data_IF_466787779272
#
_entry.id   IF_466787779272
#
_cell.length_a   1.000
_cell.length_b   1.000
_cell.length_c   1.000
_cell.angle_alpha   90.00
_cell.angle_beta   90.00
_cell.angle_gamma   90.00
#
_symmetry.space_group_name_H-M   'P 1'
#
loop_
_entity.id
_entity.type
_entity.pdbx_description
1 polymer ?
#
# COMPACT_ATOMS: atom_id res chain seq x y z
N UNK A 1 -12.20 -19.04 -14.72
CA UNK A 1 -12.50 -18.41 -16.14
C UNK A 1 -11.58 -17.67 -15.81
N UNK A 2 -11.26 -17.11 -16.93
CA UNK A 2 -10.44 -16.03 -17.98
C UNK A 2 -11.09 -14.77 -17.40
N UNK A 3 -9.98 -13.85 -17.38
CA UNK A 3 -10.44 -12.31 -16.41
C UNK A 3 -10.32 -11.85 -17.86
N UNK A 4 -11.50 -11.03 -18.07
CA UNK A 4 -11.81 -9.65 -19.13
C UNK A 4 -10.75 -9.08 -19.17
N UNK A 5 -10.91 -8.01 -20.38
CA UNK A 5 -9.61 -7.30 -20.65
C UNK A 5 -9.92 -5.69 -19.73
N UNK A 6 -9.09 -5.40 -19.37
CA UNK A 6 -8.74 -4.89 -18.28
C UNK A 6 -9.76 -3.41 -18.31
N UNK A 7 -9.43 -2.73 -19.64
CA UNK A 7 -10.32 -1.82 -20.19
C UNK A 7 -11.88 -1.93 -20.65
N UNK A 8 -12.55 -3.27 -20.32
CA UNK A 8 -13.70 -3.57 -20.42
C UNK A 8 -14.53 -3.32 -19.95
N UNK A 9 -15.55 -3.12 -20.21
CA UNK A 9 -16.49 -2.74 -19.42
C UNK A 9 -17.04 -3.54 -18.25
N UNK A 10 -16.96 -4.85 -19.13
CA UNK A 10 -17.62 -6.14 -18.00
C UNK A 10 -16.37 -6.68 -16.96
N UNK A 11 -15.14 -5.53 -17.34
CA UNK A 11 -14.28 -5.91 -16.31
C UNK A 11 -14.59 -5.57 -14.57
N UNK A 12 -14.60 -3.72 -15.22
CA UNK A 12 -14.94 -2.78 -14.10
C UNK A 12 -16.55 -3.20 -13.63
N UNK A 13 -17.46 -3.56 -14.45
CA UNK A 13 -19.01 -3.23 -13.29
C UNK A 13 -19.11 -4.88 -13.12
N UNK A 14 -18.33 -6.19 -13.63
CA UNK A 14 -19.08 -7.11 -13.41
C UNK A 14 -18.41 -8.32 -12.74
N UNK A 15 -16.48 -8.22 -13.53
CA UNK A 15 -15.36 -8.88 -12.70
C UNK A 15 -14.68 -8.21 -11.75
N UNK A 16 -14.17 -7.24 -11.53
CA UNK A 16 -13.69 -6.43 -10.58
C UNK A 16 -14.38 -6.62 -9.32
N UNK A 17 -15.46 -6.20 -9.21
CA UNK A 17 -16.49 -5.83 -8.21
C UNK A 17 -16.23 -7.05 -7.23
N UNK A 18 -16.91 -8.50 -8.32
CA UNK A 18 -16.70 -9.73 -7.72
C UNK A 18 -15.69 -9.89 -7.14
N UNK A 19 -14.47 -9.78 -7.76
CA UNK A 19 -13.28 -10.20 -7.00
C UNK A 19 -13.01 -9.63 -5.50
N UNK A 20 -13.48 -8.16 -5.65
CA UNK A 20 -13.15 -7.38 -4.72
C UNK A 20 -14.13 -7.78 -3.56
N UNK A 21 -15.20 -7.84 -3.71
CA UNK A 21 -16.33 -8.71 -2.59
C UNK A 21 -16.03 -9.61 -2.14
N UNK A 22 -15.31 -10.56 -2.94
CA UNK A 22 -15.06 -11.86 -2.27
C UNK A 22 -13.95 -11.92 -1.83
N UNK A 23 -12.49 -10.69 -1.74
CA UNK A 23 -11.60 -10.67 -1.06
C UNK A 23 -11.89 -9.89 0.48
N UNK A 24 -13.24 -9.00 0.13
CA UNK A 24 -13.69 -8.13 1.92
C UNK A 24 -14.33 -9.34 2.58
N UNK A 25 -15.50 -10.40 1.71
CA UNK A 25 -15.27 -11.59 2.43
C UNK A 25 -14.98 -12.65 3.51
N UNK A 26 -14.08 -13.06 2.20
CA UNK A 26 -13.23 -14.60 3.08
C UNK A 26 -11.90 -13.68 3.92
N UNK A 27 -11.82 -12.21 4.28
CA UNK A 27 -10.88 -12.07 5.29
C UNK A 27 -9.65 -12.65 4.70
N UNK A 28 -8.62 -12.97 4.03
CA UNK A 28 -7.77 -12.90 3.44
C UNK A 28 -7.35 -14.15 4.20
N UNK A 29 -8.58 -15.38 4.28
CA UNK A 29 -7.54 -16.85 4.13
C UNK A 29 -6.27 -17.50 3.50
N UNK A 30 -5.23 -16.56 4.14
CA UNK A 30 -3.74 -17.05 3.89
C UNK A 30 -4.09 -18.16 4.84
N UNK A 31 -3.37 -19.65 4.34
CA UNK A 31 -3.17 -20.77 5.47
C UNK A 31 -2.64 -20.44 6.42
N UNK A 32 -3.57 -20.98 7.54
CA UNK A 32 -3.36 -21.04 8.66
C UNK A 32 -1.57 -22.27 8.90
N UNK A 33 -0.78 -21.56 8.75
CA UNK A 33 0.62 -22.28 8.50
C UNK A 33 1.80 -20.96 8.59
N UNK A 34 1.82 -20.72 10.29
CA UNK A 34 3.82 -20.18 10.31
C UNK A 34 4.23 -22.03 10.48
N UNK A 35 5.91 -21.43 9.77
CA UNK A 35 7.08 -20.94 10.30
C UNK A 35 7.30 -20.81 9.04
N UNK A 36 7.69 -19.75 8.37
CA UNK A 36 8.75 -18.85 7.58
C UNK A 36 8.54 -17.16 7.47
N UNK A 37 7.16 -17.39 7.53
CA UNK A 37 7.23 -15.37 6.71
C UNK A 37 7.26 -14.63 8.64
N UNK A 38 7.44 -14.97 9.57
CA UNK A 38 7.60 -14.25 10.67
C UNK A 38 8.21 -14.42 11.07
N UNK A 39 9.51 -15.18 10.77
CA UNK A 39 10.92 -15.14 10.75
C UNK A 39 11.20 -13.71 10.23
N UNK A 40 11.26 -14.26 8.52
CA UNK A 40 11.34 -12.52 7.40
C UNK A 40 10.92 -11.21 8.47
N UNK A 41 9.67 -11.73 9.15
CA UNK A 41 8.83 -9.81 9.37
C UNK A 41 9.97 -9.75 10.97
N UNK A 42 10.66 -10.45 11.29
CA UNK A 42 11.19 -10.22 12.66
C UNK A 42 12.67 -9.61 12.43
N UNK A 43 13.18 -10.30 11.58
CA UNK A 43 14.98 -9.84 11.27
C UNK A 43 14.36 -8.63 10.19
N UNK A 44 13.05 -8.69 9.54
CA UNK A 44 13.22 -7.36 8.99
C UNK A 44 13.07 -5.94 10.35
N UNK A 45 12.21 -6.01 11.30
CA UNK A 45 11.98 -5.65 11.98
C UNK A 45 13.50 -5.23 12.89
N UNK A 46 14.27 -5.82 13.05
CA UNK A 46 15.51 -5.68 13.36
C UNK A 46 16.36 -4.93 12.79
N UNK A 47 16.47 -5.12 11.31
CA UNK A 47 16.93 -4.32 10.64
C UNK A 47 16.14 -3.01 10.51
N UNK A 48 15.52 -2.70 10.16
CA UNK A 48 14.68 -1.38 10.63
C UNK A 48 14.97 -0.81 11.97
N UNK A 49 15.08 -1.26 12.85
CA UNK A 49 15.56 -0.75 14.33
C UNK A 49 16.97 -0.54 14.67
N UNK A 50 17.89 -1.45 13.63
CA UNK A 50 19.20 -0.94 13.55
C UNK A 50 19.57 0.33 12.60
N UNK A 51 18.92 0.76 11.80
CA UNK A 51 18.63 1.52 10.93
C UNK A 51 18.28 3.09 11.40
N UNK A 52 17.57 2.64 12.27
CA UNK A 52 16.49 4.05 12.96
C UNK A 52 17.23 4.51 14.19
N UNK A 53 18.22 3.82 14.63
CA UNK A 53 19.33 3.79 16.04
C UNK A 53 20.92 4.24 15.42
N UNK A 54 21.00 3.77 14.42
CA UNK A 54 22.22 3.99 13.55
C UNK A 54 22.67 5.54 12.62
N UNK A 55 21.54 5.38 11.84
CA UNK A 55 21.62 6.66 11.18
C UNK A 55 22.12 7.84 11.80
N UNK A 56 20.79 8.16 13.39
CA UNK A 56 20.68 9.19 14.04
C UNK A 56 22.32 9.70 14.38
N UNK A 57 22.80 8.52 14.92
CA UNK A 57 24.02 8.20 15.30
C UNK A 57 25.46 8.48 14.50
N UNK A 58 25.48 8.33 13.32
CA UNK A 58 26.02 8.73 11.91
C UNK A 58 26.30 9.92 12.40
N UNK A 59 25.02 11.12 12.03
CA UNK A 59 24.94 12.20 11.69
C UNK A 59 24.91 13.07 13.04
N UNK A 60 24.80 12.61 13.76
CA UNK A 60 25.19 13.26 15.12
C UNK A 60 26.04 13.26 15.59
N UNK A 61 27.46 12.64 15.54
CA UNK A 61 28.49 12.10 16.62
C UNK A 61 29.93 11.32 15.61
N UNK A 62 29.29 11.09 14.72
CA UNK A 62 30.28 10.53 13.87
C UNK A 62 31.05 8.72 13.98
N UNK A 63 29.61 8.81 14.80
CA UNK A 63 29.51 7.15 15.92
C UNK A 63 30.31 6.31 14.43
N UNK A 64 31.20 5.47 15.01
CA UNK A 64 31.68 4.30 14.29
C UNK A 64 30.70 2.83 14.38
N UNK A 65 30.19 2.62 15.65
CA UNK A 65 29.07 1.90 16.14
C UNK A 65 27.80 2.45 15.34
N UNK A 66 27.52 3.56 15.06
CA UNK A 66 26.26 4.31 14.26
C UNK A 66 26.83 3.74 12.66
N UNK A 67 27.86 3.57 12.12
CA UNK A 67 27.71 3.12 10.51
C UNK A 67 27.77 2.05 10.79
N UNK A 68 28.39 1.27 11.79
CA UNK A 68 28.22 -0.59 11.66
C UNK A 68 26.86 -1.03 11.96
N UNK A 69 26.04 -0.11 12.63
CA UNK A 69 24.67 -0.37 12.83
C UNK A 69 23.53 -0.59 11.21
N UNK A 70 23.87 0.98 11.41
CA UNK A 70 22.89 1.75 10.38
C UNK A 70 23.87 0.88 8.76
N UNK A 71 24.95 0.28 8.67
CA UNK A 71 25.04 -0.20 7.69
C UNK A 71 24.85 -1.86 7.72
N UNK A 72 25.05 -2.77 8.56
CA UNK A 72 24.30 -3.43 8.72
C UNK A 72 22.53 -3.81 8.62
N UNK A 73 21.85 -2.76 9.15
CA UNK A 73 20.42 -2.43 8.98
C UNK A 73 20.03 -2.28 7.96
N UNK A 74 20.84 -1.44 6.83
CA UNK A 74 20.79 -1.46 5.46
C UNK A 74 20.93 -2.58 4.19
N UNK A 75 21.62 -3.10 4.66
CA UNK A 75 22.30 -4.51 3.85
C UNK A 75 21.33 -5.31 4.02
N UNK A 76 21.18 -5.43 5.37
CA UNK A 76 20.06 -6.69 6.09
C UNK A 76 18.57 -6.16 5.14
N UNK A 77 17.82 -4.81 5.51
CA UNK A 77 16.73 -4.44 4.81
C UNK A 77 16.63 -4.93 3.40
N UNK A 78 17.92 -4.29 2.65
CA UNK A 78 17.86 -4.66 0.64
C UNK A 78 17.86 -5.96 0.73
N UNK A 79 18.68 -6.68 1.24
CA UNK A 79 18.73 -7.99 1.19
C UNK A 79 17.50 -8.58 1.13
N UNK A 80 16.86 -8.83 2.54
CA UNK A 80 15.68 -9.13 2.49
C UNK A 80 13.97 -8.31 1.56
N UNK A 81 14.61 -7.87 1.13
CA UNK A 81 13.49 -6.97 0.12
C UNK A 81 13.82 -8.03 -1.20
N UNK A 82 15.26 -7.99 -2.07
CA UNK A 82 15.64 -8.57 -3.21
C UNK A 82 15.34 -9.97 -2.99
N UNK A 83 15.29 -10.58 -2.01
CA UNK A 83 15.35 -12.20 -1.48
C UNK A 83 13.53 -12.48 -1.72
N UNK A 84 12.75 -11.15 -1.37
CA UNK A 84 11.41 -11.17 -1.21
C UNK A 84 10.89 -11.64 -2.82
N UNK A 85 11.12 -10.58 -3.58
CA UNK A 85 11.11 -10.32 -5.20
C UNK A 85 11.12 -11.28 -5.57
N UNK A 86 12.76 -11.71 -5.94
CA UNK A 86 13.43 -12.50 -6.40
C UNK A 86 12.43 -14.54 -6.27
N UNK A 87 12.26 -14.73 -4.70
CA UNK A 87 11.23 -15.69 -4.25
C UNK A 87 10.22 -15.93 -5.14
N UNK A 88 9.47 -14.59 -5.39
CA UNK A 88 8.13 -14.73 -6.42
C UNK A 88 8.31 -14.46 -7.54
N UNK A 89 9.35 -14.23 -8.38
CA UNK A 89 9.65 -13.83 -9.70
C UNK A 89 9.06 -15.33 -10.86
N UNK A 90 9.31 -16.89 -9.71
CA UNK A 90 8.41 -17.63 -10.41
C UNK A 90 7.03 -18.07 -10.20
N UNK A 91 6.62 -17.07 -9.16
CA UNK A 91 5.00 -17.05 -9.77
C UNK A 91 4.46 -15.69 -10.28
N UNK A 92 2.60 -16.00 -11.07
CA UNK A 92 2.25 -15.15 -11.74
C UNK A 92 1.12 -14.29 -10.57
N UNK A 93 1.17 -12.82 -10.32
CA UNK A 93 0.08 -12.79 -9.62
C UNK A 93 -1.03 -12.82 -10.27
N UNK A 94 -1.77 -13.57 -9.19
CA UNK A 94 -3.40 -13.49 -9.41
C UNK A 94 -4.77 -12.40 -8.83
N UNK A 95 -5.39 -12.42 -9.41
CA UNK A 95 -6.41 -11.79 -8.92
C UNK A 95 -7.72 -12.09 -7.32
N UNK A 96 -7.00 -13.83 -7.29
CA UNK A 96 -7.18 -13.89 -5.89
C UNK A 96 -6.14 -13.79 -4.81
N UNK A 97 -5.35 -13.19 -5.36
CA UNK A 97 -4.11 -12.38 -4.22
C UNK A 97 -4.31 -11.04 -4.41
N UNK A 98 -5.34 -10.48 -4.87
CA UNK A 98 -5.53 -8.97 -5.04
C UNK A 98 -5.18 -8.25 -3.18
N UNK A 99 -4.73 -7.43 -3.59
CA UNK A 99 -4.50 -6.68 -2.14
C UNK A 99 -5.42 -4.95 -1.95
N UNK A 100 -6.52 -5.84 -1.42
CA UNK A 100 -7.61 -4.51 -0.84
C UNK A 100 -7.59 -3.36 -0.72
N UNK A 101 -6.33 -3.66 0.96
CA UNK A 101 -6.01 -2.69 1.20
C UNK A 101 -5.12 -1.48 0.54
N UNK A 102 -4.41 -1.97 -0.29
CA UNK A 102 -3.40 -1.05 -1.22
C UNK A 102 -5.05 -0.05 -1.96
N UNK A 103 -5.92 -1.25 -2.72
CA UNK A 103 -6.94 -0.17 -3.45
C UNK A 103 -7.40 0.85 -3.18
N UNK A 104 -8.01 0.03 -2.46
CA UNK A 104 -8.86 1.55 -0.81
C UNK A 104 -7.83 2.24 -0.84
N UNK A 105 -6.52 2.55 -0.47
CA UNK A 105 -5.77 3.42 -0.19
C UNK A 105 -5.62 4.27 -1.41
N UNK A 106 -5.50 4.04 -2.55
CA UNK A 106 -5.19 4.49 -3.48
C UNK A 106 -6.19 5.57 -4.20
N UNK A 107 -7.73 4.36 -3.99
CA UNK A 107 -8.74 5.08 -4.30
C UNK A 107 -8.66 6.38 -3.23
N UNK A 108 -9.33 6.70 -2.00
CA UNK A 108 -9.24 7.16 -0.97
C UNK A 108 -8.20 8.77 -0.79
N UNK A 109 -6.88 8.18 -1.23
CA UNK A 109 -5.80 9.23 -1.76
C UNK A 109 -6.22 9.92 -2.66
N UNK A 110 -6.52 9.40 -4.18
CA UNK A 110 -7.00 10.31 -5.37
C UNK A 110 -8.51 11.16 -4.88
N UNK A 111 -9.43 10.50 -4.02
CA UNK A 111 -10.76 11.43 -3.95
C UNK A 111 -9.83 12.55 -2.83
N UNK A 112 -9.09 12.49 -1.73
CA UNK A 112 -8.18 13.24 -0.81
C UNK A 112 -7.58 14.64 -1.72
N UNK A 113 -6.57 14.27 -2.44
CA UNK A 113 -6.11 15.02 -3.52
C UNK A 113 -6.70 15.70 -4.04
N UNK A 114 -8.09 14.95 -4.99
CA UNK A 114 -8.90 15.94 -5.72
C UNK A 114 -9.38 17.24 -4.96
N UNK A 115 -10.12 16.63 -3.98
CA UNK A 115 -10.84 17.65 -3.06
C UNK A 115 -10.00 18.38 -2.67
N UNK A 116 -9.27 18.15 -1.74
CA UNK A 116 -8.26 19.35 -1.71
C UNK A 116 -7.32 20.62 -2.42
N UNK A 117 -7.69 19.64 -3.92
CA UNK A 117 -6.75 20.93 -4.97
C UNK A 117 -8.27 21.65 -5.35
N UNK A 118 -9.08 21.00 -4.93
CA UNK A 118 -10.63 22.03 -5.77
C UNK A 118 -11.01 23.05 -4.28
N UNK A 119 -10.84 22.57 -3.45
CA UNK A 119 -11.20 23.77 -2.14
C UNK A 119 -10.11 24.58 -2.03
N UNK A 120 -8.71 24.51 -2.41
CA UNK A 120 -8.11 26.08 -2.64
C UNK A 120 -8.24 26.77 -3.76
N UNK A 121 -8.99 26.58 -4.63
CA UNK A 121 -9.63 27.78 -5.71
C UNK A 121 -10.87 28.06 -5.53
N UNK A 122 -11.66 27.57 -4.42
CA UNK A 122 -13.29 28.29 -4.23
C UNK A 122 -14.21 28.14 -5.03
N UNK A 123 -13.85 27.14 -6.14
CA UNK A 123 -15.28 27.05 -6.82
C UNK A 123 -15.28 25.22 -6.68
N UNK A 124 -16.51 25.07 -6.45
CA UNK A 124 -16.74 23.76 -5.86
C UNK A 124 -17.23 22.78 -7.47
N UNK A 125 -17.37 23.31 -8.40
CA UNK A 125 -17.28 22.25 -9.45
C UNK A 125 -16.17 22.06 -10.20
N UNK A 126 -14.96 23.26 -9.79
CA UNK A 126 -13.75 22.73 -9.83
C UNK A 126 -13.41 21.56 -9.00
N UNK A 127 -13.77 21.53 -7.91
CA UNK A 127 -13.04 20.76 -6.55
C UNK A 127 -13.88 19.39 -7.19
N UNK A 128 -15.40 19.46 -7.54
CA UNK A 128 -15.96 18.31 -7.83
C UNK A 128 -15.15 17.50 -9.18
N UNK A 129 -15.10 18.10 -10.07
CA UNK A 129 -13.96 17.99 -11.25
C UNK A 129 -12.85 17.32 -10.73
N UNK A 130 -12.09 17.57 -10.25
CA UNK A 130 -11.53 17.18 -9.89
C UNK A 130 -10.70 15.81 -8.84
N UNK A 131 -12.20 16.50 -7.45
CA UNK A 131 -12.54 14.88 -7.07
C UNK A 131 -12.83 13.53 -8.01
N UNK A 132 -13.39 13.62 -8.80
CA UNK A 132 -14.00 12.77 -9.71
C UNK A 132 -12.55 12.25 -10.60
N UNK A 133 -11.56 13.15 -11.02
CA UNK A 133 -10.72 12.52 -11.61
C UNK A 133 -9.65 12.15 -10.79
N UNK A 134 -9.87 12.65 -9.73
CA UNK A 134 -8.84 11.62 -8.72
C UNK A 134 -9.61 9.99 -8.61
N UNK A 135 -10.64 10.04 -8.13
CA UNK A 135 -11.54 8.71 -8.02
C UNK A 135 -10.82 8.25 -8.93
N UNK A 136 -10.97 8.46 -10.63
CA UNK A 136 -10.84 7.64 -11.69
C UNK A 136 -9.62 7.27 -11.44
N UNK A 137 -8.34 8.17 -11.48
CA UNK A 137 -6.99 7.80 -11.18
C UNK A 137 -6.68 6.77 -10.06
N UNK A 138 -7.62 7.44 -9.12
CA UNK A 138 -6.95 6.08 -7.77
C UNK A 138 -7.80 4.75 -8.05
N UNK A 139 -8.72 4.63 -8.44
CA UNK A 139 -9.07 3.63 -8.96
C UNK A 139 -8.66 2.61 -10.06
N UNK A 140 -7.90 3.27 -10.82
CA UNK A 140 -7.20 2.49 -11.89
C UNK A 140 -5.86 1.95 -11.25
N UNK A 141 -5.25 2.89 -10.64
CA UNK A 141 -3.76 2.70 -10.00
C UNK A 141 -3.95 1.76 -8.99
N UNK A 142 -5.26 2.21 -8.04
CA UNK A 142 -5.43 1.09 -7.45
C UNK A 142 -5.69 -0.55 -7.56
N UNK A 143 -6.02 -0.58 -8.69
CA UNK A 143 -6.50 -2.23 -9.51
C UNK A 143 -5.14 -2.68 -9.72
N UNK A 144 -4.13 -1.41 -10.73
CA UNK A 144 -2.64 -2.26 -11.11
C UNK A 144 -2.03 -2.25 -9.74
N UNK A 145 -1.82 -1.35 -8.58
CA UNK A 145 -1.02 -1.43 -7.54
C UNK A 145 -1.25 -2.55 -7.19
N UNK A 146 -3.04 -2.70 -6.52
CA UNK A 146 -3.17 -3.91 -5.96
C UNK A 146 -2.99 -5.36 -6.47
N UNK A 147 -2.40 -5.49 -7.93
CA UNK A 147 -1.95 -6.64 -8.48
C UNK A 147 -0.71 -6.81 -8.85
N UNK A 148 -0.07 -5.84 -8.87
CA UNK A 148 1.43 -5.74 -9.60
C UNK A 148 2.49 -5.55 -7.88
N UNK A 149 1.71 -5.19 -6.63
CA UNK A 149 2.51 -5.19 -5.67
C UNK A 149 3.04 -6.42 -5.34
N UNK A 150 1.62 -7.51 -5.31
CA UNK A 150 2.01 -9.03 -4.95
C UNK A 150 3.43 -9.65 -5.48
N UNK A 151 4.12 -8.90 -6.11
CA UNK A 151 5.66 -9.22 -6.39
C UNK A 151 6.46 -9.11 -5.25
N UNK A 152 5.94 -8.22 -5.00
CA UNK A 152 7.04 -7.29 -3.31
C UNK A 152 6.73 -9.01 -2.44
N UNK A 153 5.97 -10.14 -2.59
CA UNK A 153 5.93 -11.35 -1.56
C UNK A 153 5.15 -11.11 -0.56
N UNK A 154 6.68 -11.52 0.50
CA UNK A 154 5.52 -11.62 2.06
C UNK A 154 5.62 -9.55 2.21
N UNK A 155 6.29 -8.74 2.03
CA UNK A 155 5.76 -7.49 2.11
C UNK A 155 5.20 -6.84 1.31
N UNK A 156 4.55 -7.47 0.04
CA UNK A 156 3.35 -6.96 0.11
C UNK A 156 1.74 -7.12 0.96
N UNK A 157 1.97 -7.97 2.31
CA UNK A 157 0.91 -8.44 2.71
C UNK A 157 1.10 -7.05 4.06
N UNK A 158 2.56 -7.12 4.58
CA UNK A 158 3.05 -5.79 5.68
C UNK A 158 2.01 -4.61 4.62
N UNK A 159 2.81 -4.02 3.17
CA UNK A 159 2.01 -2.68 2.82
C UNK A 159 1.01 -3.10 2.51
N UNK A 160 -0.19 -4.09 2.42
CA UNK A 160 -1.60 -4.00 2.21
C UNK A 160 -2.05 -3.32 3.51
N UNK A 161 -1.78 -4.32 4.60
CA UNK A 161 -2.09 -4.03 6.35
C UNK A 161 -1.71 -2.47 6.51
N UNK A 162 -0.48 -1.75 6.44
CA UNK A 162 -0.65 -0.72 6.33
C UNK A 162 -0.99 0.80 5.81
N UNK A 163 -1.68 0.18 3.82
CA UNK A 163 -2.46 0.93 3.25
C UNK A 163 -3.54 1.03 3.91
N UNK A 164 -3.89 -0.35 4.06
CA UNK A 164 -5.60 -0.61 4.81
C UNK A 164 -5.43 0.86 6.00
N UNK A 165 -4.79 0.78 6.40
CA UNK A 165 -4.93 1.50 7.97
C UNK A 165 -4.40 2.80 7.39
N UNK A 166 -3.67 3.16 6.72
CA UNK A 166 -3.44 4.82 5.72
C UNK A 166 -4.82 5.41 5.58
N UNK A 167 -5.58 4.33 4.78
CA UNK A 167 -6.83 4.18 4.04
C UNK A 167 -7.85 5.26 5.21
N UNK A 168 -7.88 4.38 6.24
CA UNK A 168 -8.72 4.71 7.06
C UNK A 168 -8.16 5.68 7.80
N UNK A 169 -7.27 6.27 8.26
CA UNK A 169 -6.85 7.45 8.59
C UNK A 169 -7.24 8.73 7.76
N UNK A 170 -6.82 8.65 6.09
CA UNK A 170 -7.24 9.54 5.44
C UNK A 170 -8.47 9.85 5.33
N UNK A 171 -9.53 9.01 5.71
CA UNK A 171 -11.02 9.02 5.47
C UNK A 171 -11.26 9.76 6.78
N UNK A 172 -10.48 9.30 8.18
CA UNK A 172 -10.97 10.15 8.68
C UNK A 172 -10.39 11.77 9.36
N UNK A 173 -9.46 12.25 8.55
CA UNK A 173 -8.39 13.29 8.44
C UNK A 173 -9.47 14.36 7.83
N UNK A 174 -10.12 13.50 6.41
CA UNK A 174 -10.95 14.13 5.34
C UNK A 174 -12.49 14.76 5.63
N UNK A 175 -12.58 13.64 6.47
CA UNK A 175 -14.32 14.29 7.77
C UNK A 175 -13.74 15.18 8.54
N UNK A 176 -12.98 15.56 9.18
CA UNK A 176 -12.48 16.56 10.24
C UNK A 176 -12.26 17.22 9.32
N UNK A 177 -11.39 17.94 8.37
CA UNK A 177 -11.64 18.37 6.92
C UNK A 177 -12.71 19.09 6.90
N UNK A 178 -13.64 18.50 6.44
CA UNK A 178 -15.21 18.41 6.04
C UNK A 178 -15.94 19.12 6.93
N UNK A 179 -16.19 18.65 8.23
CA UNK A 179 -16.34 19.16 8.88
C UNK A 179 -16.20 20.79 9.77
N UNK A 180 -15.29 21.07 9.14
CA UNK A 180 -14.86 22.51 9.17
C UNK A 180 -14.20 22.63 10.93
N UNK A 181 -14.46 22.06 11.68
CA UNK A 181 -13.77 21.96 13.17
C UNK A 181 -12.09 22.29 13.08
N UNK A 182 -10.99 22.53 11.95
CA UNK A 182 -10.42 22.02 11.65
C UNK A 182 -9.99 24.27 10.97
N UNK A 183 -10.88 24.74 11.02
CA UNK A 183 -11.05 26.01 10.39
C UNK A 183 -12.04 26.90 11.30
#
# INVERSE_FOLDING_TARGET
>A
MSAPKFLSFAFHVRYFPGVLLNRLRLGGRSGTGFPSTAEHHIVFAVCIILLALGVPAVFSGGSIIGWIAGGIGAAGTIALVINSVLACRGGSPSYDGFLAGVFFFFVFLGISCGVFIGTLRHSLLLGLSAGLAGFIGGYLLGIMAGYWLQYLGWISVTVNGLAGLAALGMFVVDLVLLSGVLL
#
